data_IF_515810939204
#
_entry.id   IF_515810939204
#
_cell.length_a   1.000
_cell.length_b   1.000
_cell.length_c   1.000
_cell.angle_alpha   90.00
_cell.angle_beta   90.00
_cell.angle_gamma   90.00
#
_symmetry.space_group_name_H-M   'P 1'
#
loop_
_entity.id
_entity.type
_entity.pdbx_description
1 polymer ?
#
# COMPACT_ATOMS: atom_id res chain seq x y z
N UNK A 1 20.54 -48.54 -7.46
CA UNK A 1 19.06 -48.23 -6.61
C UNK A 1 19.73 -46.98 -5.73
N UNK A 2 21.30 -46.50 -4.87
CA UNK A 2 21.13 -45.76 -4.16
C UNK A 2 21.55 -43.97 -4.98
N UNK A 3 22.28 -44.65 -6.09
CA UNK A 3 22.62 -43.64 -7.09
C UNK A 3 21.77 -42.79 -7.15
N UNK A 4 20.34 -43.36 -7.89
CA UNK A 4 19.48 -42.49 -8.26
C UNK A 4 18.65 -41.83 -7.62
N UNK A 5 18.47 -42.11 -6.18
CA UNK A 5 17.81 -41.27 -5.53
C UNK A 5 18.39 -40.67 -4.81
N UNK A 6 19.98 -40.55 -5.28
CA UNK A 6 20.66 -38.81 -4.63
C UNK A 6 20.74 -38.54 -5.97
N UNK A 7 20.83 -38.68 -7.22
CA UNK A 7 20.68 -37.50 -8.00
C UNK A 7 19.19 -36.92 -8.29
N UNK A 8 18.06 -37.69 -8.27
CA UNK A 8 17.08 -37.52 -7.59
C UNK A 8 17.00 -36.15 -6.74
N UNK A 9 16.92 -36.18 -5.80
CA UNK A 9 16.67 -35.38 -4.63
C UNK A 9 17.99 -34.33 -4.94
N UNK A 10 18.92 -34.57 -5.71
CA UNK A 10 19.78 -33.35 -6.47
C UNK A 10 19.30 -32.24 -7.10
N UNK A 11 18.78 -33.07 -8.11
CA UNK A 11 17.99 -32.18 -9.38
C UNK A 11 16.63 -31.05 -8.69
N UNK A 12 16.13 -32.20 -7.53
CA UNK A 12 14.95 -30.96 -6.79
C UNK A 12 15.56 -30.15 -6.01
N UNK A 13 16.67 -30.15 -5.53
CA UNK A 13 17.19 -29.16 -5.00
C UNK A 13 17.54 -28.26 -5.60
N UNK A 14 18.00 -28.31 -6.73
CA UNK A 14 18.66 -27.24 -7.51
C UNK A 14 16.81 -26.80 -8.13
N UNK A 15 16.33 -27.21 -8.60
CA UNK A 15 14.69 -26.43 -8.81
C UNK A 15 14.31 -26.01 -7.92
N UNK A 16 14.20 -26.50 -6.69
CA UNK A 16 13.58 -25.08 -5.15
C UNK A 16 14.47 -23.68 -5.01
N UNK A 17 16.11 -24.21 -5.08
CA UNK A 17 16.99 -23.26 -5.18
C UNK A 17 16.52 -21.99 -6.45
N UNK A 18 16.56 -22.09 -7.43
CA UNK A 18 15.46 -21.73 -8.73
C UNK A 18 14.17 -20.50 -8.35
N UNK A 19 13.71 -21.50 -7.72
CA UNK A 19 12.33 -20.97 -7.24
C UNK A 19 12.43 -19.71 -6.44
N UNK A 20 13.78 -19.60 -5.44
CA UNK A 20 13.85 -18.66 -4.22
C UNK A 20 14.68 -17.41 -5.56
N UNK A 21 14.86 -17.46 -6.89
CA UNK A 21 15.16 -16.47 -7.17
C UNK A 21 14.11 -16.06 -8.05
N UNK A 22 13.48 -16.90 -8.61
CA UNK A 22 12.39 -16.65 -9.21
C UNK A 22 11.31 -15.94 -8.19
N UNK A 23 11.20 -15.52 -7.31
CA UNK A 23 10.40 -15.64 -6.36
C UNK A 23 10.64 -14.20 -5.58
N UNK A 24 12.02 -13.69 -6.13
CA UNK A 24 12.70 -12.31 -5.36
C UNK A 24 12.99 -13.16 -3.66
N UNK A 25 12.98 -13.78 -3.29
CA UNK A 25 13.48 -14.35 -2.03
C UNK A 25 14.86 -14.20 -1.99
N UNK A 26 15.22 -12.82 -1.43
CA UNK A 26 16.53 -12.78 -1.19
C UNK A 26 17.79 -13.33 -0.01
N UNK A 27 16.60 -13.95 0.92
CA UNK A 27 17.31 -14.62 2.57
C UNK A 27 17.57 -15.62 1.64
N UNK A 28 18.99 -16.55 1.95
CA UNK A 28 19.31 -17.56 1.89
C UNK A 28 19.47 -18.13 2.70
N UNK A 29 18.93 -18.26 3.60
CA UNK A 29 18.57 -19.01 4.86
C UNK A 29 17.13 -19.17 4.18
N UNK A 30 16.14 -19.14 3.72
CA UNK A 30 15.00 -19.28 3.22
C UNK A 30 15.38 -20.78 2.47
N UNK A 31 14.59 -21.88 2.85
CA UNK A 31 14.27 -23.13 1.88
C UNK A 31 12.77 -23.27 2.02
N UNK A 32 12.62 -22.96 0.11
CA UNK A 32 10.95 -24.03 -0.27
C UNK A 32 11.40 -25.02 0.11
N UNK A 33 10.31 -25.78 0.46
CA UNK A 33 10.01 -27.39 0.64
C UNK A 33 9.06 -28.51 -0.60
N UNK A 34 8.21 -26.90 -0.29
CA UNK A 34 7.15 -27.46 -1.73
C UNK A 34 6.48 -26.22 -2.02
N UNK A 35 5.59 -26.42 -2.97
CA UNK A 35 4.20 -25.25 -3.82
C UNK A 35 3.23 -26.21 -3.64
N UNK A 36 1.85 -25.93 -3.12
CA UNK A 36 0.75 -26.25 -3.33
C UNK A 36 -0.26 -25.73 -3.90
N UNK A 37 -1.01 -26.07 -5.20
CA UNK A 37 -2.26 -25.35 -5.43
C UNK A 37 -3.17 -25.69 -4.38
N UNK A 38 -4.03 -24.07 -4.47
CA UNK A 38 -5.09 -24.84 -4.42
C UNK A 38 -6.25 -24.07 -4.85
N UNK A 39 -7.71 -24.32 -4.95
CA UNK A 39 -8.16 -23.45 -5.61
C UNK A 39 -8.27 -22.04 -5.91
N UNK A 40 -8.32 -21.80 -4.50
CA UNK A 40 -8.37 -20.58 -4.57
C UNK A 40 -6.93 -19.12 -4.40
N UNK A 41 -5.84 -20.11 -4.78
CA UNK A 41 -4.29 -19.13 -4.19
C UNK A 41 -3.44 -20.40 -3.83
N UNK A 42 -2.26 -19.87 -4.12
CA UNK A 42 -0.90 -20.59 -4.01
C UNK A 42 -0.39 -21.10 -2.80
N UNK A 43 0.35 -21.81 -2.13
CA UNK A 43 1.22 -21.67 -0.83
C UNK A 43 2.24 -22.28 -0.76
N UNK A 44 3.27 -21.76 -0.78
CA UNK A 44 4.43 -21.78 -0.35
C UNK A 44 5.07 -21.95 0.64
N UNK A 45 5.43 -23.54 0.87
CA UNK A 45 5.61 -24.14 2.24
C UNK A 45 7.06 -23.81 1.97
N UNK A 46 7.26 -22.88 3.10
CA UNK A 46 9.21 -22.92 3.45
C UNK A 46 9.24 -22.69 5.07
N UNK A 47 10.78 -22.77 5.33
CA UNK A 47 11.69 -22.92 6.34
C UNK A 47 12.50 -22.21 6.59
N UNK A 48 12.79 -21.32 7.42
CA UNK A 48 13.95 -20.73 7.90
C UNK A 48 15.12 -21.29 8.86
N UNK A 49 15.85 -21.29 8.74
CA UNK A 49 16.91 -22.15 9.10
C UNK A 49 18.16 -21.84 9.39
N UNK A 50 19.14 -21.27 10.08
CA UNK A 50 20.17 -20.91 10.10
C UNK A 50 21.21 -20.96 11.35
N UNK A 51 22.71 -21.11 11.39
CA UNK A 51 23.24 -21.45 12.53
C UNK A 51 22.92 -20.81 14.01
N UNK A 52 22.59 -21.09 14.98
CA UNK A 52 22.20 -21.05 15.78
C UNK A 52 23.26 -19.62 16.70
N UNK A 53 22.50 -18.27 17.00
CA UNK A 53 23.37 -17.10 17.31
C UNK A 53 23.96 -16.93 18.76
N UNK A 54 24.85 -16.15 19.23
CA UNK A 54 24.79 -16.21 20.86
C UNK A 54 23.98 -15.76 21.24
N UNK A 55 23.44 -15.88 22.78
CA UNK A 55 22.73 -15.63 23.49
C UNK A 55 22.87 -13.93 23.76
N UNK A 56 21.94 -13.41 23.66
CA UNK A 56 22.24 -11.69 24.37
C UNK A 56 22.39 -11.83 25.83
N UNK A 57 21.85 -12.47 26.67
CA UNK A 57 21.83 -12.18 27.98
C UNK A 57 23.36 -12.49 28.38
N UNK A 58 23.67 -13.71 28.09
CA UNK A 58 24.90 -14.23 28.95
C UNK A 58 25.91 -14.97 27.82
N UNK A 59 25.89 -14.34 26.36
CA UNK A 59 27.06 -14.50 25.72
C UNK A 59 27.20 -15.93 25.15
N UNK A 60 26.93 -17.28 25.54
CA UNK A 60 26.34 -18.58 25.31
C UNK A 60 25.61 -18.72 23.71
N UNK A 61 26.49 -19.95 23.82
CA UNK A 61 25.78 -20.17 22.00
C UNK A 61 24.65 -20.86 22.13
N UNK A 62 23.51 -20.43 21.61
CA UNK A 62 22.55 -21.16 21.60
C UNK A 62 22.54 -22.33 20.73
N UNK A 63 20.98 -23.16 21.38
CA UNK A 63 21.35 -24.32 20.47
C UNK A 63 19.95 -25.00 19.58
N UNK A 64 20.14 -25.15 18.49
CA UNK A 64 18.75 -25.34 17.72
C UNK A 64 17.64 -26.14 18.85
N UNK A 65 16.12 -25.71 18.53
CA UNK A 65 15.11 -26.37 19.49
C UNK A 65 14.35 -27.05 18.37
N UNK A 66 13.13 -26.31 18.11
CA UNK A 66 12.20 -26.43 17.18
C UNK A 66 12.31 -25.55 15.87
N UNK A 67 10.61 -25.59 15.46
CA UNK A 67 10.20 -25.14 14.48
C UNK A 67 9.17 -24.44 14.86
N UNK A 68 8.50 -22.83 14.97
CA UNK A 68 7.61 -22.43 15.48
C UNK A 68 6.46 -22.37 14.21
N UNK A 69 5.11 -22.59 14.96
CA UNK A 69 4.08 -23.26 13.74
C UNK A 69 4.23 -22.05 12.62
N UNK A 70 3.99 -22.55 11.20
CA UNK A 70 3.81 -21.55 10.21
C UNK A 70 3.39 -20.40 10.18
N UNK A 71 4.07 -19.13 10.02
CA UNK A 71 3.43 -17.85 9.82
C UNK A 71 2.88 -17.44 8.24
N UNK A 72 1.89 -16.90 8.27
CA UNK A 72 0.97 -17.03 7.03
C UNK A 72 1.51 -15.72 6.14
N UNK A 73 2.30 -15.56 5.15
CA UNK A 73 3.02 -14.26 4.80
C UNK A 73 2.41 -14.22 3.62
N UNK A 74 1.53 -13.27 3.08
CA UNK A 74 1.17 -12.62 1.94
C UNK A 74 2.19 -12.29 1.07
N UNK A 75 2.32 -12.88 -0.24
CA UNK A 75 3.15 -13.19 -0.97
C UNK A 75 2.62 -12.80 -2.57
N UNK A 76 3.68 -11.76 -3.59
CA UNK A 76 2.99 -11.37 -4.86
C UNK A 76 2.36 -12.73 -5.75
N UNK A 77 1.52 -12.31 -6.29
CA UNK A 77 0.36 -13.36 -7.40
C UNK A 77 1.60 -14.37 -8.35
N UNK A 78 1.48 -15.45 -8.07
CA UNK A 78 1.93 -16.44 -9.02
C UNK A 78 1.26 -17.35 -9.84
N UNK A 79 1.30 -16.80 -11.90
CA UNK A 79 0.83 -17.71 -12.53
C UNK A 79 -0.96 -16.76 -12.27
N UNK A 80 -0.79 -15.80 -12.05
CA UNK A 80 -2.13 -15.01 -12.26
C UNK A 80 -2.86 -15.90 -10.90
N UNK A 81 -2.80 -16.23 -9.67
CA UNK A 81 -3.18 -16.38 -8.36
C UNK A 81 -2.22 -16.04 -7.41
N UNK A 82 -3.25 -15.25 -5.78
CA UNK A 82 -2.56 -14.98 -5.07
C UNK A 82 -1.78 -15.99 -4.64
N UNK A 83 -0.82 -15.31 -3.62
CA UNK A 83 0.47 -16.60 -3.32
C UNK A 83 0.26 -16.08 -2.05
N UNK A 84 0.79 -17.25 -1.19
CA UNK A 84 1.52 -17.04 0.09
C UNK A 84 2.72 -17.87 0.75
N UNK A 85 3.43 -17.62 1.46
CA UNK A 85 4.35 -18.42 2.16
C UNK A 85 3.75 -18.79 3.67
N UNK A 86 3.52 -20.23 3.50
CA UNK A 86 3.87 -20.49 4.87
C UNK A 86 5.16 -20.98 5.79
N UNK A 87 5.61 -19.92 6.57
CA UNK A 87 7.31 -19.49 6.74
C UNK A 87 7.30 -20.40 8.20
N UNK A 88 7.66 -21.71 8.29
CA UNK A 88 8.19 -22.01 9.39
C UNK A 88 9.71 -21.30 10.28
N UNK A 89 9.87 -20.64 11.18
CA UNK A 89 11.24 -20.18 11.57
C UNK A 89 11.44 -20.96 12.70
N UNK A 90 12.55 -21.79 12.94
CA UNK A 90 13.69 -21.96 13.80
C UNK A 90 13.31 -21.45 14.87
N UNK A 91 13.43 -22.04 16.27
CA UNK A 91 13.49 -21.44 17.05
C UNK A 91 14.92 -21.67 18.16
N UNK A 92 15.58 -21.31 18.62
CA UNK A 92 16.72 -21.21 19.31
C UNK A 92 16.65 -21.35 20.82
N UNK A 93 17.38 -21.80 21.32
CA UNK A 93 17.16 -22.33 23.09
C UNK A 93 18.62 -22.35 23.85
N UNK A 94 18.30 -21.08 25.07
CA UNK A 94 19.95 -21.04 25.28
C UNK A 94 19.57 -21.62 27.00
N UNK A 95 20.55 -22.96 27.21
CA UNK A 95 20.78 -23.55 28.09
C UNK A 95 21.52 -23.04 29.46
N UNK A 96 21.95 -21.97 29.95
CA UNK A 96 21.82 -21.22 30.48
C UNK A 96 21.01 -20.16 31.14
N UNK A 97 20.55 -18.84 30.16
CA UNK A 97 19.60 -18.21 30.79
C UNK A 97 18.52 -18.60 30.32
N UNK A 98 17.95 -19.67 30.10
CA UNK A 98 16.61 -20.28 29.17
C UNK A 98 15.90 -19.36 28.69
N UNK A 99 16.80 -18.71 27.91
CA UNK A 99 16.44 -17.65 26.58
C UNK A 99 15.96 -18.34 25.32
N UNK A 100 14.74 -18.01 24.85
CA UNK A 100 14.08 -18.04 23.82
C UNK A 100 13.97 -17.35 22.45
N UNK A 101 14.94 -17.73 21.23
CA UNK A 101 14.82 -16.89 20.16
C UNK A 101 14.22 -17.59 18.91
N UNK A 102 13.76 -16.46 18.29
CA UNK A 102 12.88 -16.92 16.98
C UNK A 102 14.03 -16.61 15.39
N UNK A 103 14.50 -17.38 14.77
CA UNK A 103 14.80 -17.09 13.43
C UNK A 103 14.14 -15.91 13.09
N UNK A 104 15.34 -14.66 12.40
CA UNK A 104 14.76 -13.36 12.21
C UNK A 104 15.05 -13.33 10.37
N UNK A 105 14.80 -12.93 9.74
CA UNK A 105 14.55 -12.43 8.46
C UNK A 105 14.14 -11.38 7.54
N UNK A 106 14.79 -10.91 6.85
CA UNK A 106 15.05 -9.45 6.40
C UNK A 106 13.51 -9.72 5.22
N UNK A 107 12.93 -11.29 5.19
CA UNK A 107 11.97 -10.41 3.97
C UNK A 107 10.40 -10.04 4.75
N UNK A 108 10.15 -10.18 6.15
CA UNK A 108 9.57 -9.62 6.75
C UNK A 108 10.45 -9.04 8.38
N UNK A 109 9.61 -7.80 8.91
CA UNK A 109 10.09 -7.17 9.75
C UNK A 109 9.45 -8.23 11.77
N UNK A 110 10.19 -7.60 12.45
CA UNK A 110 10.29 -8.81 13.63
C UNK A 110 8.53 -8.22 13.99
N UNK A 111 7.94 -9.37 14.32
CA UNK A 111 6.56 -9.49 14.79
C UNK A 111 5.76 -8.98 13.85
N UNK A 112 6.08 -8.49 12.39
CA UNK A 112 5.19 -8.69 11.62
C UNK A 112 5.02 -9.62 10.31
N UNK A 113 3.74 -9.58 9.69
CA UNK A 113 3.33 -10.68 8.37
C UNK A 113 3.81 -10.26 7.04
N UNK A 114 3.39 -8.59 7.14
CA UNK A 114 3.45 -8.19 5.54
C UNK A 114 4.89 -7.53 5.00
N UNK A 115 5.33 -8.52 3.90
CA UNK A 115 6.54 -8.13 3.35
C UNK A 115 6.48 -6.60 3.09
N UNK A 116 7.48 -6.09 2.56
CA UNK A 116 8.10 -4.74 2.44
C UNK A 116 7.19 -4.93 0.71
N UNK A 117 7.62 -6.01 -0.32
CA UNK A 117 7.03 -5.57 -1.37
C UNK A 117 5.23 -5.72 -1.51
N UNK A 118 5.00 -6.23 -0.38
CA UNK A 118 3.60 -6.36 -0.53
C UNK A 118 3.00 -4.86 -0.21
N UNK A 119 3.84 -3.75 0.33
CA UNK A 119 3.43 -2.57 0.85
C UNK A 119 3.71 -1.75 -0.33
N UNK A 120 4.43 -2.32 -0.61
CA UNK A 120 4.48 -1.30 -2.35
C UNK A 120 3.53 -1.59 -3.09
N UNK A 121 3.01 -2.82 -3.19
CA UNK A 121 2.24 -3.43 -4.30
C UNK A 121 0.80 -2.61 -3.52
N UNK A 122 0.40 -2.52 -2.78
CA UNK A 122 -0.60 -2.01 -2.47
C UNK A 122 -0.50 -0.30 -2.53
N UNK A 123 0.53 0.28 -2.37
CA UNK A 123 0.75 1.45 -2.84
C UNK A 123 0.64 2.09 -4.38
N UNK A 124 1.12 1.09 -5.17
CA UNK A 124 0.81 0.93 -6.64
C UNK A 124 -0.52 0.96 -7.15
N UNK A 125 -1.32 -0.15 -5.98
CA UNK A 125 -2.77 -0.34 -6.63
C UNK A 125 -3.31 0.72 -6.45
N UNK A 126 -3.24 1.47 -5.03
CA UNK A 126 -3.83 2.87 -4.83
C UNK A 126 -3.30 3.88 -5.89
N UNK A 127 -2.73 4.02 -6.86
CA UNK A 127 -2.17 5.03 -7.85
C UNK A 127 -2.85 4.64 -8.63
N UNK A 128 -3.34 3.37 -9.03
CA UNK A 128 -3.88 2.42 -9.88
C UNK A 128 -5.59 2.95 -9.80
N UNK A 129 -6.10 3.77 -8.65
CA UNK A 129 -7.47 3.58 -8.59
C UNK A 129 -8.23 2.38 -8.44
N UNK A 130 -7.67 1.55 -8.03
CA UNK A 130 -8.09 0.10 -7.22
C UNK A 130 -8.58 0.11 -5.92
N UNK A 131 -10.03 -0.21 -5.95
CA UNK A 131 -10.81 -0.21 -4.57
C UNK A 131 -9.88 -1.07 -3.63
N UNK A 132 -10.05 -0.61 -2.24
CA UNK A 132 -9.54 -1.53 -1.18
C UNK A 132 -9.84 -2.63 -0.84
N UNK A 133 -11.24 -2.82 -1.29
CA UNK A 133 -11.53 -4.26 -1.30
C UNK A 133 -10.77 -5.27 -2.69
N UNK A 134 -10.74 -4.75 -3.37
CA UNK A 134 -10.29 -5.21 -4.34
C UNK A 134 -8.39 -5.73 -4.37
N UNK A 135 -7.81 -4.68 -3.57
CA UNK A 135 -6.32 -4.99 -3.19
C UNK A 135 -6.69 -5.70 -2.11
N UNK A 136 -7.34 -6.15 -1.10
CA UNK A 136 -6.78 -6.93 -0.30
C UNK A 136 -7.38 -8.47 -0.90
N UNK A 137 -8.50 -8.75 -1.53
CA UNK A 137 -8.69 -9.75 -2.37
C UNK A 137 -7.35 -10.46 -3.30
N UNK A 138 -6.96 -9.33 -3.91
CA UNK A 138 -6.01 -9.62 -4.85
C UNK A 138 -4.29 -10.19 -4.37
N UNK A 139 -4.25 -9.57 -3.17
CA UNK A 139 -3.28 -9.95 -2.11
C UNK A 139 -3.34 -10.58 -1.04
N UNK A 140 -4.71 -11.38 -1.26
CA UNK A 140 -4.93 -12.38 0.20
C UNK A 140 -5.02 -11.65 1.38
N UNK A 141 -5.11 -10.85 1.71
CA UNK A 141 -4.90 -9.59 3.04
C UNK A 141 -6.54 -8.96 3.04
N UNK A 142 -6.61 -9.14 4.62
CA UNK A 142 -7.63 -7.66 4.92
C UNK A 142 -7.86 -6.46 4.26
N UNK A 143 -9.01 -6.05 4.19
CA UNK A 143 -8.98 -4.92 3.72
C UNK A 143 -8.51 -3.62 4.78
N UNK A 144 -8.96 -4.56 5.89
CA UNK A 144 -8.58 -3.27 7.29
C UNK A 144 -6.81 -3.40 7.11
N UNK A 145 -6.02 -4.45 6.60
CA UNK A 145 -5.13 -4.22 6.26
C UNK A 145 -4.53 -2.94 5.48
N UNK A 146 -5.43 -3.35 4.35
CA UNK A 146 -4.77 -1.97 3.36
C UNK A 146 -4.95 -0.71 3.73
N UNK A 147 -6.23 -0.81 4.58
CA UNK A 147 -6.80 0.70 5.33
C UNK A 147 -5.15 1.04 6.19
N UNK A 148 -4.77 0.16 6.88
CA UNK A 148 -3.55 0.30 7.77
C UNK A 148 -2.70 1.01 7.34
N UNK A 149 -2.58 0.40 6.13
CA UNK A 149 -1.16 0.44 5.36
C UNK A 149 -1.35 1.87 4.25
N UNK A 150 -2.52 2.16 4.02
CA UNK A 150 -2.88 3.39 3.73
C UNK A 150 -2.79 4.55 4.51
N UNK A 151 -2.44 4.70 5.49
CA UNK A 151 -2.57 5.50 7.11
C UNK A 151 -1.08 5.41 7.19
N UNK A 152 0.12 4.46 6.88
CA UNK A 152 1.28 4.45 7.15
C UNK A 152 1.74 5.10 5.63
N UNK A 153 1.59 5.09 4.87
CA UNK A 153 2.05 6.42 3.94
C UNK A 153 1.82 7.79 3.97
N UNK A 154 2.31 8.55 4.20
CA UNK A 154 2.64 10.11 4.70
C UNK A 154 2.57 10.42 3.06
N UNK A 155 1.79 10.90 2.88
CA UNK A 155 1.69 12.25 1.25
C UNK A 155 2.03 13.23 1.38
N UNK A 156 3.51 13.87 1.02
CA UNK A 156 3.04 15.71 1.18
C UNK A 156 2.83 16.06 -0.12
N UNK A 157 1.87 16.96 0.11
CA UNK A 157 0.88 17.72 -0.72
C UNK A 157 1.87 18.96 -1.24
N UNK A 158 2.15 18.42 -2.87
CA UNK A 158 2.89 19.13 -3.45
C UNK A 158 2.39 20.70 -3.90
N UNK A 159 2.89 21.17 -3.36
CA UNK A 159 2.38 22.94 -3.30
C UNK A 159 3.17 23.73 -4.59
N UNK A 160 4.14 23.47 -5.09
CA UNK A 160 5.17 23.64 -6.19
C UNK A 160 3.59 23.93 -7.47
N UNK A 161 2.63 23.26 -8.05
CA UNK A 161 1.75 23.50 -9.20
C UNK A 161 0.68 23.57 -8.87
N UNK A 162 0.28 24.24 -9.91
CA UNK A 162 -1.78 24.29 -9.84
C UNK A 162 -1.75 24.01 -11.14
N UNK A 163 -3.03 23.41 -11.69
CA UNK A 163 -3.67 23.29 -13.34
C UNK A 163 -3.56 24.79 -13.60
N UNK A 164 -3.92 24.80 -14.78
CA UNK A 164 -4.59 25.93 -15.51
C UNK A 164 -6.28 26.35 -15.26
N UNK A 165 -6.70 24.64 -15.03
CA UNK A 165 -8.24 24.62 -15.12
C UNK A 165 -8.65 23.65 -13.76
N UNK A 166 -9.04 24.77 -12.90
CA UNK A 166 -9.92 23.86 -11.45
C UNK A 166 -10.96 23.65 -11.68
N UNK A 167 -11.61 22.44 -10.84
CA UNK A 167 -12.75 22.74 -10.60
C UNK A 167 -13.00 22.21 -9.01
N UNK A 168 -13.69 22.80 -8.13
CA UNK A 168 -14.41 23.25 -6.90
C UNK A 168 -15.56 23.06 -6.47
N UNK A 169 -15.50 22.02 -5.75
CA UNK A 169 -16.85 21.62 -5.69
C UNK A 169 -16.87 20.66 -3.99
N UNK A 170 -18.13 20.54 -3.37
CA UNK A 170 -18.70 20.11 -1.89
C UNK A 170 -18.86 18.36 -2.40
N UNK A 171 -18.28 18.28 -1.31
CA UNK A 171 -18.66 16.07 -1.10
C UNK A 171 -19.02 15.58 0.01
N UNK A 172 -19.84 15.15 0.25
CA UNK A 172 -20.41 14.52 1.52
C UNK A 172 -19.51 13.35 1.63
N UNK A 173 -18.41 13.29 2.81
CA UNK A 173 -17.84 12.39 3.19
C UNK A 173 -18.42 11.51 4.26
N UNK A 174 -19.12 11.83 5.20
CA UNK A 174 -19.82 10.72 6.33
C UNK A 174 -21.64 11.77 6.37
N UNK A 175 -22.55 11.32 6.90
CA UNK A 175 -23.69 11.71 7.03
C UNK A 175 -23.83 13.32 7.55
N UNK A 176 -24.15 14.19 7.05
CA UNK A 176 -23.99 15.18 8.40
C UNK A 176 -22.38 16.77 7.67
N UNK A 177 -21.42 15.29 6.95
CA UNK A 177 -20.27 16.32 6.92
C UNK A 177 -20.06 16.58 5.66
N UNK A 178 -19.84 17.89 5.21
CA UNK A 178 -19.66 18.16 3.72
C UNK A 178 -18.08 18.65 3.89
N UNK A 179 -17.30 18.29 2.82
CA UNK A 179 -16.16 18.35 2.58
C UNK A 179 -15.76 19.36 1.08
N UNK A 180 -15.17 19.96 1.42
CA UNK A 180 -14.41 20.89 0.10
C UNK A 180 -13.22 20.32 -0.62
N UNK A 181 -13.81 19.96 -2.01
CA UNK A 181 -12.99 19.62 -3.09
C UNK A 181 -12.22 20.28 -4.26
N UNK A 182 -10.76 20.02 -4.61
CA UNK A 182 -10.66 20.86 -5.70
C UNK A 182 -9.89 19.62 -6.83
N UNK A 183 -10.25 19.69 -7.66
CA UNK A 183 -9.64 18.74 -8.93
C UNK A 183 -8.81 19.67 -10.41
N UNK A 184 -8.03 18.83 -10.88
CA UNK A 184 -7.79 19.24 -12.06
C UNK A 184 -8.96 19.12 -13.10
N UNK A 185 -9.62 20.24 -13.87
CA UNK A 185 -10.68 19.88 -14.94
C UNK A 185 -10.13 19.01 -16.17
N UNK A 186 -9.14 18.96 -16.45
CA UNK A 186 -8.54 18.31 -17.78
C UNK A 186 -8.22 17.24 -17.48
N UNK A 187 -7.59 16.66 -16.62
CA UNK A 187 -7.15 15.10 -16.29
C UNK A 187 -8.33 14.59 -15.01
N UNK A 188 -8.56 15.08 -14.23
CA UNK A 188 -9.61 14.60 -12.97
C UNK A 188 -8.53 14.19 -12.11
N UNK A 189 -7.52 15.10 -11.84
CA UNK A 189 -6.65 13.94 -10.22
C UNK A 189 -7.34 15.33 -9.76
N UNK A 190 -7.54 14.32 -8.46
CA UNK A 190 -7.54 14.93 -7.28
C UNK A 190 -6.22 16.32 -6.41
N UNK A 191 -6.73 17.16 -6.46
CA UNK A 191 -5.85 18.43 -6.05
C UNK A 191 -5.84 18.39 -4.25
N UNK A 192 -6.96 18.82 -4.07
CA UNK A 192 -7.30 18.64 -2.11
C UNK A 192 -8.38 17.95 -1.99
N UNK A 193 -8.60 17.32 -0.83
CA UNK A 193 -9.83 17.25 -0.10
C UNK A 193 -9.60 17.68 1.19
N UNK A 194 -10.21 18.91 1.79
CA UNK A 194 -9.99 19.55 2.88
C UNK A 194 -11.45 19.02 3.57
N UNK A 195 -10.79 18.81 5.08
CA UNK A 195 -12.06 18.64 6.10
C UNK A 195 -13.03 19.76 6.09
N UNK A 196 -14.33 20.08 5.90
CA UNK A 196 -15.15 21.58 6.01
C UNK A 196 -14.71 21.93 4.98
N UNK A 197 -15.64 23.03 4.70
CA UNK A 197 -15.86 23.47 3.62
C UNK A 197 -15.76 25.27 3.47
N UNK A 198 -15.61 25.58 4.70
CA UNK A 198 -15.56 27.07 4.99
C UNK A 198 -14.62 27.81 4.74
N UNK A 199 -14.78 29.13 3.98
CA UNK A 199 -13.86 29.90 3.07
C UNK A 199 -12.77 29.68 4.11
N UNK A 200 -12.46 29.99 5.42
CA UNK A 200 -11.14 29.98 5.63
C UNK A 200 -10.04 28.89 5.93
N UNK A 201 -10.94 27.52 5.99
CA UNK A 201 -10.29 26.71 5.38
C UNK A 201 -9.71 26.33 4.19
N UNK A 202 -10.47 26.76 3.05
CA UNK A 202 -10.38 26.82 1.73
C UNK A 202 -8.81 28.02 1.42
N UNK A 203 -8.81 28.57 2.22
CA UNK A 203 -8.49 30.02 2.31
C UNK A 203 -7.08 29.75 2.69
N UNK A 204 -6.78 29.29 4.00
CA UNK A 204 -5.24 28.55 4.28
C UNK A 204 -4.67 27.81 3.73
N UNK A 205 -5.64 26.84 3.39
CA UNK A 205 -4.84 26.06 1.87
C UNK A 205 -4.66 26.72 0.97
N UNK A 206 -4.84 27.19 0.14
CA UNK A 206 -4.18 27.70 -0.66
C UNK A 206 -3.30 28.86 -0.37
N UNK A 207 -3.23 29.45 0.31
CA UNK A 207 -2.19 30.39 0.76
C UNK A 207 -1.05 30.24 0.57
N UNK A 208 -1.09 28.58 1.01
CA UNK A 208 0.23 27.62 1.45
C UNK A 208 0.98 27.40 -0.48
N UNK A 209 0.35 27.90 -1.03
CA UNK A 209 0.82 27.80 -2.42
C UNK A 209 1.17 29.42 -3.02
N UNK A 210 2.52 29.18 -3.22
CA UNK A 210 2.72 30.57 -3.83
C UNK A 210 2.28 31.71 -4.48
N UNK A 211 1.95 32.79 -4.63
CA UNK A 211 1.60 33.26 -5.49
C UNK A 211 1.73 33.63 -6.99
N UNK A 212 2.89 33.52 -7.54
CA UNK A 212 3.20 32.40 -8.64
C UNK A 212 2.79 31.35 -9.30
N UNK A 213 2.17 30.66 -8.36
CA UNK A 213 1.68 29.44 -8.71
C UNK A 213 0.33 29.66 -8.78
N UNK A 214 -0.84 29.92 -7.58
CA UNK A 214 -1.79 30.57 -8.13
C UNK A 214 -2.29 31.53 -9.39
N UNK A 215 -1.27 32.66 -9.70
CA UNK A 215 -1.22 33.09 -11.04
C UNK A 215 -1.51 32.25 -12.08
N UNK A 216 -1.22 30.96 -12.30
CA UNK A 216 -1.35 30.34 -13.25
C UNK A 216 -2.45 29.57 -13.91
N UNK A 217 -3.48 29.60 -12.16
CA UNK A 217 -5.38 29.15 -12.80
C UNK A 217 -5.55 30.47 -13.62
N UNK A 218 -6.14 29.77 -14.47
CA UNK A 218 -6.95 30.73 -15.69
C UNK A 218 -8.75 30.63 -15.75
N UNK A 219 -9.02 29.46 -15.29
CA UNK A 219 -10.35 29.09 -15.19
C UNK A 219 -10.83 28.37 -14.20
N UNK A 220 -11.59 28.98 -13.21
CA UNK A 220 -12.00 27.76 -11.68
C UNK A 220 -13.74 27.09 -12.38
N UNK A 221 -14.17 26.57 -12.21
CA UNK A 221 -15.27 26.14 -12.75
C UNK A 221 -15.90 25.75 -11.03
N UNK A 222 -16.93 25.88 -10.76
CA UNK A 222 -17.52 25.78 -9.89
C UNK A 222 -19.49 25.94 -9.88
N UNK A 223 -19.40 25.10 -8.75
CA UNK A 223 -21.31 25.28 -9.02
C UNK A 223 -21.50 26.72 -7.88
N UNK A 224 -23.08 26.86 -8.51
CA UNK A 224 -23.48 28.49 -8.06
C UNK A 224 -23.62 28.88 -6.91
N UNK A 225 -22.38 28.51 -5.86
CA UNK A 225 -22.37 28.85 -4.66
C UNK A 225 -21.55 30.28 -4.81
N UNK A 226 -22.16 31.30 -4.16
CA UNK A 226 -21.36 32.70 -4.34
C UNK A 226 -20.45 32.70 -3.33
N UNK A 227 -20.45 32.11 -1.95
CA UNK A 227 -19.30 32.83 -1.35
C UNK A 227 -17.46 32.17 -1.67
N UNK A 228 -17.44 30.91 -2.92
CA UNK A 228 -16.59 30.35 -3.41
C UNK A 228 -15.81 31.39 -4.78
N UNK A 229 -17.14 32.19 -5.06
CA UNK A 229 -16.39 33.00 -6.36
C UNK A 229 -15.99 34.49 -5.68
N UNK A 230 -16.10 34.36 -4.61
CA UNK A 230 -15.68 35.90 -3.79
C UNK A 230 -13.94 35.03 -3.46
N UNK A 231 -14.03 34.37 -2.39
CA UNK A 231 -13.00 33.77 -2.09
C UNK A 231 -11.83 33.28 -3.40
N UNK A 232 -12.70 32.75 -3.98
CA UNK A 232 -11.38 32.86 -5.65
C UNK A 232 -10.74 33.69 -5.69
N UNK A 233 -11.53 35.05 -6.10
CA UNK A 233 -10.92 36.71 -5.95
C UNK A 233 -9.73 37.50 -5.07
N UNK A 234 -10.42 36.99 -3.71
CA UNK A 234 -9.65 36.95 -2.66
C UNK A 234 -8.27 36.49 -2.70
N UNK A 235 -8.38 35.24 -3.23
CA UNK A 235 -6.92 34.45 -3.51
C UNK A 235 -5.93 34.52 -4.89
N UNK A 236 -6.62 35.72 -5.14
CA UNK A 236 -5.35 36.19 -6.42
C UNK A 236 -5.22 35.56 -6.94
N UNK A 237 -6.00 34.52 -7.69
CA UNK A 237 -6.02 33.34 -8.55
C UNK A 237 -6.22 34.44 -9.79
N UNK A 238 -5.07 34.31 -11.25
CA UNK A 238 -5.19 35.38 -12.12
C UNK A 238 -6.74 34.62 -13.53
N UNK A 239 -7.87 34.49 -12.89
CA UNK A 239 -9.00 34.07 -13.22
C UNK A 239 -9.10 35.10 -14.53
N UNK A 240 -9.44 34.33 -16.05
CA UNK A 240 -9.66 34.84 -17.00
C UNK A 240 -11.52 35.04 -16.97
N UNK A 241 -11.71 33.64 -16.82
CA UNK A 241 -13.45 33.19 -16.47
C UNK A 241 -13.77 32.43 -15.10
N UNK A 242 -14.70 32.67 -14.88
CA UNK A 242 -15.39 31.55 -13.65
C UNK A 242 -16.85 31.37 -14.76
N UNK A 243 -16.07 29.38 -15.11
CA UNK A 243 -17.35 28.80 -15.38
C UNK A 243 -18.44 28.40 -13.88
N UNK A 244 -19.42 28.81 -14.48
CA UNK A 244 -20.62 28.47 -13.71
C UNK A 244 -21.09 26.85 -14.60
N UNK A 245 -21.32 25.56 -13.68
CA UNK A 245 -21.37 24.61 -13.87
C UNK A 245 -22.57 24.71 -14.00
N UNK A 246 -23.27 23.98 -15.47
CA UNK A 246 -24.65 23.35 -15.12
C UNK A 246 -24.88 22.41 -15.20
N UNK A 247 -25.23 21.68 -13.76
CA UNK A 247 -25.87 20.25 -13.43
C UNK A 247 -25.85 19.04 -14.30
N UNK A 248 -24.68 18.53 -14.69
CA UNK A 248 -25.77 17.23 -15.60
C UNK A 248 -24.33 16.39 -15.78
N UNK A 249 -23.49 16.88 -16.13
CA UNK A 249 -22.70 15.98 -16.86
C UNK A 249 -21.78 15.78 -16.21
N UNK A 250 -21.10 16.41 -14.91
CA UNK A 250 -20.15 15.89 -14.34
C UNK A 250 -20.22 15.17 -13.11
N UNK A 251 -21.53 15.05 -13.07
CA UNK A 251 -22.17 14.03 -12.13
C UNK A 251 -21.92 12.40 -12.02
N UNK A 252 -21.96 12.23 -13.50
CA UNK A 252 -22.20 10.72 -13.85
C UNK A 252 -20.85 10.54 -14.08
N UNK A 253 -19.49 11.06 -14.31
CA UNK A 253 -18.43 10.49 -14.05
C UNK A 253 -17.85 10.47 -12.61
N UNK A 254 -18.45 11.30 -11.59
CA UNK A 254 -18.12 11.51 -9.88
C UNK A 254 -18.52 10.24 -9.48
N UNK A 255 -20.00 9.70 -9.69
CA UNK A 255 -20.85 8.54 -9.44
C UNK A 255 -19.70 7.35 -9.70
N UNK A 256 -19.43 7.32 -11.03
CA UNK A 256 -18.16 6.17 -11.51
C UNK A 256 -17.20 6.03 -10.77
N UNK A 257 -16.58 7.11 -10.50
CA UNK A 257 -15.56 6.85 -9.54
C UNK A 257 -15.72 6.58 -7.45
N UNK A 258 -16.75 7.57 -7.64
CA UNK A 258 -17.31 6.75 -6.28
C UNK A 258 -17.59 5.62 -5.80
N UNK A 259 -18.32 5.20 -7.42
CA UNK A 259 -18.71 3.62 -6.90
C UNK A 259 -17.02 2.54 -6.94
N UNK A 260 -16.38 3.06 -7.49
CA UNK A 260 -14.87 2.31 -7.38
C UNK A 260 -14.53 2.29 -6.32
N UNK A 261 -14.11 3.54 -5.60
CA UNK A 261 -13.59 4.17 -4.40
C UNK A 261 -14.44 3.27 -3.22
N UNK A 262 -15.36 3.51 -2.83
CA UNK A 262 -16.01 2.68 -1.93
C UNK A 262 -16.65 1.53 -2.00
#
# INVERSE_FOLDING_TARGET
MKSDKTIIRKIHMEQLHFITKLLDIKDPNIKILDIINMDTHKEIIAKLDYEAPSCPDCGSLMKKYDFQKPSKIPYLETTGMPSRILLRKRRFKCYHSSKMMVAETPLVKKNHQIPRIINQKIAQKLIEKISMTDIAHQLSISTSTVIRKLNDFHFEHDFSRLPKIMSWDEYAFTKGKMSFIAQDFDNLNIITVLEGRTQAVIRNHFLRYDRAVRCQVKIITMDMFSPYYDLAKQLRFQISRLRLKQSXTIFSKFFKIKEEIF
#
